data_IF_556373179060
#
_entry.id   IF_556373179060
#
_cell.length_a   1.000
_cell.length_b   1.000
_cell.length_c   1.000
_cell.angle_alpha   90.00
_cell.angle_beta   90.00
_cell.angle_gamma   90.00
#
_symmetry.space_group_name_H-M   'P 1'
#
loop_
_entity.id
_entity.type
_entity.pdbx_description
1 polymer ?
#
# COMPACT_ATOMS: atom_id res chain seq x y z
N UNK A 1 -14.73 3.39 3.32
CA UNK A 1 -15.91 4.69 2.66
C UNK A 1 -15.10 5.81 2.33
N UNK A 2 -15.47 6.27 0.93
CA UNK A 2 -14.72 7.39 0.03
C UNK A 2 -15.59 8.58 0.24
N UNK A 3 -15.85 9.70 0.14
CA UNK A 3 -17.02 10.77 -0.23
C UNK A 3 -16.60 11.52 -0.60
N UNK A 4 -16.78 11.68 -1.80
CA UNK A 4 -16.52 13.31 -2.72
C UNK A 4 -15.07 14.05 -2.09
N UNK A 5 -14.49 12.77 -2.09
CA UNK A 5 -12.81 13.25 -1.70
C UNK A 5 -11.81 14.26 -2.70
N UNK A 6 -12.20 15.87 -2.76
CA UNK A 6 -10.78 15.99 -3.39
C UNK A 6 -9.91 16.30 -2.64
N UNK A 7 -8.76 16.85 -3.89
CA UNK A 7 -7.28 17.18 -3.39
C UNK A 7 -6.72 18.13 -4.21
N UNK A 8 -6.24 20.01 -3.91
CA UNK A 8 -5.61 20.58 -4.04
C UNK A 8 -4.13 20.53 -3.88
N UNK A 9 -3.54 20.93 -4.63
CA UNK A 9 -2.03 21.41 -4.67
C UNK A 9 -1.52 22.83 -5.01
N UNK A 10 -1.99 23.75 -4.35
CA UNK A 10 -2.41 24.87 -4.83
C UNK A 10 -3.52 24.71 -6.27
N UNK A 11 -3.26 25.02 -7.09
CA UNK A 11 -4.16 25.54 -8.57
C UNK A 11 -3.97 24.17 -9.06
N UNK A 12 -3.30 22.82 -8.74
CA UNK A 12 -3.18 21.43 -8.86
C UNK A 12 -4.34 20.99 -8.63
N UNK A 13 -5.27 20.14 -8.88
CA UNK A 13 -6.31 19.46 -8.29
C UNK A 13 -6.29 17.68 -8.61
N UNK A 14 -5.39 17.09 -7.40
CA UNK A 14 -4.61 15.72 -7.95
C UNK A 14 -5.77 14.91 -7.63
N UNK A 15 -6.81 14.93 -6.65
CA UNK A 15 -8.39 14.14 -6.68
C UNK A 15 -9.29 15.21 -7.10
N UNK A 16 -10.02 14.91 -7.75
CA UNK A 16 -11.42 15.38 -8.18
C UNK A 16 -12.92 14.65 -7.84
N UNK A 17 -13.41 14.77 -7.01
CA UNK A 17 -14.84 14.32 -5.89
C UNK A 17 -14.56 12.42 -6.03
N UNK A 18 -13.53 12.03 -5.53
CA UNK A 18 -13.48 10.33 -5.27
C UNK A 18 -14.45 9.74 -4.40
N UNK A 19 -15.44 9.28 -5.06
CA UNK A 19 -16.28 8.62 -3.89
C UNK A 19 -16.13 7.18 -4.36
N UNK A 20 -16.16 6.30 -3.50
CA UNK A 20 -15.95 4.54 -3.72
C UNK A 20 -15.73 4.48 -2.10
N UNK A 21 -16.05 2.64 -1.86
CA UNK A 21 -16.77 2.20 -0.74
C UNK A 21 -15.64 0.85 -1.68
N UNK A 22 -15.08 -0.01 -0.09
CA UNK A 22 -14.10 -1.09 -0.49
C UNK A 22 -14.63 -2.06 0.43
N UNK A 23 -14.67 -3.28 0.28
CA UNK A 23 -15.11 -3.95 1.06
C UNK A 23 -13.79 -4.62 1.59
N UNK A 24 -13.84 -5.27 3.01
CA UNK A 24 -12.78 -5.78 3.96
C UNK A 24 -12.24 -7.32 3.34
N UNK A 25 -10.82 -7.63 3.94
CA UNK A 25 -10.49 -9.29 3.21
C UNK A 25 -9.93 -8.80 1.48
N UNK A 26 -10.33 -7.97 1.01
CA UNK A 26 -9.79 -7.89 -0.19
C UNK A 26 -8.72 -7.33 -0.88
N UNK A 27 -7.93 -7.71 -2.05
CA UNK A 27 -7.01 -6.65 -2.75
C UNK A 27 -7.47 -5.92 -3.52
N UNK A 28 -7.03 -5.13 -3.58
CA UNK A 28 -6.94 -3.95 -4.78
C UNK A 28 -6.04 -3.37 -5.20
N UNK A 29 -6.05 -3.74 -6.97
CA UNK A 29 -4.92 -3.10 -7.58
C UNK A 29 -5.38 -1.87 -8.21
N UNK A 30 -4.85 -0.63 -7.83
CA UNK A 30 -4.97 0.65 -8.44
C UNK A 30 -3.85 1.14 -9.44
N UNK A 31 -4.65 1.34 -10.75
CA UNK A 31 -3.91 2.05 -11.92
C UNK A 31 -4.21 2.99 -12.19
N UNK A 32 -3.66 3.03 -13.55
CA UNK A 32 -3.64 4.81 -13.89
C UNK A 32 -2.44 5.14 -14.47
N UNK A 33 -1.99 6.15 -15.05
CA UNK A 33 -1.29 6.92 -15.35
C UNK A 33 -0.42 7.93 -14.62
N UNK A 34 0.96 8.17 -14.68
CA UNK A 34 1.30 8.93 -13.75
C UNK A 34 0.64 10.46 -13.62
N UNK A 35 0.65 11.09 -12.64
CA UNK A 35 -0.20 12.56 -12.74
C UNK A 35 -1.44 11.45 -11.86
N UNK A 36 -2.15 10.59 -12.22
CA UNK A 36 -3.67 9.73 -11.94
C UNK A 36 -4.40 10.25 -10.65
N UNK A 37 -3.23 10.77 -9.62
CA UNK A 37 -3.74 10.78 -8.37
C UNK A 37 -3.55 9.78 -7.28
N UNK A 38 -3.29 8.23 -8.11
CA UNK A 38 -2.71 7.13 -6.84
C UNK A 38 -2.50 7.18 -6.10
N UNK A 39 -1.29 7.55 -6.14
CA UNK A 39 -0.18 7.94 -4.29
C UNK A 39 -0.88 9.27 -3.62
N UNK A 40 -1.88 10.21 -4.31
CA UNK A 40 -2.37 11.11 -3.57
C UNK A 40 -3.34 10.39 -2.79
N UNK A 41 -4.31 9.41 -3.16
CA UNK A 41 -5.17 8.41 -2.64
C UNK A 41 -4.83 7.61 -1.75
N UNK A 42 -4.10 6.99 -1.55
CA UNK A 42 -2.91 6.12 -0.88
C UNK A 42 -2.53 6.76 0.65
N UNK A 43 -2.14 8.21 -0.05
CA UNK A 43 -1.65 9.04 0.99
C UNK A 43 -2.84 9.47 1.98
N UNK A 44 -3.74 9.96 1.51
CA UNK A 44 -5.20 10.23 2.16
C UNK A 44 -5.73 9.04 3.13
N UNK A 45 -5.84 8.31 2.88
CA UNK A 45 -6.44 6.64 3.53
C UNK A 45 -5.30 6.62 4.42
N UNK A 46 -3.88 6.57 3.92
CA UNK A 46 -3.12 6.55 4.87
C UNK A 46 -2.97 7.79 6.05
N UNK A 47 -3.49 8.60 6.05
CA UNK A 47 -3.84 9.93 6.96
C UNK A 47 -2.86 10.58 7.20
N UNK A 48 -1.68 10.26 5.89
CA UNK A 48 -0.69 11.09 5.70
C UNK A 48 -0.79 12.67 5.25
N UNK A 49 -1.93 12.91 4.41
CA UNK A 49 -2.73 14.32 3.69
C UNK A 49 -3.89 14.51 3.93
N UNK A 50 -4.25 15.48 4.60
CA UNK A 50 -5.64 15.97 4.40
C UNK A 50 -6.61 16.37 3.31
N UNK A 51 -7.51 15.47 2.53
CA UNK A 51 -8.15 16.00 1.74
C UNK A 51 -8.55 17.52 2.02
N UNK A 52 -8.76 18.03 0.45
CA UNK A 52 -9.57 19.52 0.72
C UNK A 52 -10.40 19.90 1.05
N UNK A 53 -11.76 18.79 0.39
CA UNK A 53 -12.80 18.14 1.05
C UNK A 53 -13.24 16.84 0.90
N UNK A 54 -14.33 16.60 1.18
CA UNK A 54 -14.59 15.33 1.14
C UNK A 54 -14.55 14.36 2.94
N UNK A 55 -14.82 13.31 2.85
CA UNK A 55 -14.87 12.75 4.01
C UNK A 55 -14.30 11.05 3.88
N UNK A 56 -13.05 10.69 4.62
CA UNK A 56 -12.88 9.51 4.64
C UNK A 56 -13.44 8.55 6.09
N UNK A 57 -13.59 7.51 5.67
CA UNK A 57 -14.09 6.55 7.09
C UNK A 57 -13.40 5.48 6.59
N UNK A 58 -13.13 4.85 8.06
CA UNK A 58 -12.02 3.44 7.45
C UNK A 58 -12.59 2.98 9.30
N UNK A 59 -13.17 1.46 9.12
CA UNK A 59 -14.03 0.73 9.74
C UNK A 59 -15.02 1.63 10.79
N UNK A 60 -15.56 2.40 9.83
CA UNK A 60 -16.46 2.92 10.22
C UNK A 60 -16.07 4.41 10.93
N UNK A 61 -14.95 4.63 11.57
CA UNK A 61 -14.34 5.79 12.24
C UNK A 61 -13.72 6.84 10.98
N UNK A 62 -14.27 7.70 11.33
CA UNK A 62 -13.41 8.97 10.38
C UNK A 62 -12.64 10.22 11.31
N UNK A 63 -12.25 9.56 12.43
CA UNK A 63 -10.84 9.84 13.50
C UNK A 63 -9.27 9.25 12.74
N UNK A 64 -9.11 10.61 12.10
CA UNK A 64 -7.92 9.60 11.20
C UNK A 64 -6.43 9.37 12.27
N UNK A 65 -6.87 9.64 13.49
CA UNK A 65 -5.51 9.51 14.62
C UNK A 65 -6.12 7.70 14.86
N UNK A 66 -7.13 7.52 15.17
CA UNK A 66 -7.52 6.03 15.36
C UNK A 66 -7.26 5.11 14.26
N UNK A 67 -7.48 5.60 12.84
CA UNK A 67 -7.53 5.13 11.66
C UNK A 67 -6.44 4.41 11.89
N UNK A 68 -5.10 5.67 11.70
CA UNK A 68 -3.86 5.58 11.77
C UNK A 68 -3.01 3.97 12.15
N UNK A 69 -3.93 3.17 13.22
CA UNK A 69 -3.27 2.27 14.04
C UNK A 69 -3.84 1.59 13.55
N UNK A 70 -4.70 0.90 12.54
CA UNK A 70 -5.02 0.43 11.67
C UNK A 70 -5.00 0.03 10.10
N UNK A 71 -3.63 0.95 9.55
CA UNK A 71 -2.98 0.67 8.48
C UNK A 71 -1.45 1.23 8.39
N UNK A 72 -1.57 0.08 7.85
CA UNK A 72 0.08 -0.45 7.50
C UNK A 72 0.19 0.36 5.94
N UNK A 73 1.48 1.14 5.99
CA UNK A 73 1.52 2.09 4.78
C UNK A 73 3.19 1.83 4.34
N UNK A 74 3.38 1.05 3.10
CA UNK A 74 4.78 1.16 2.33
C UNK A 74 4.59 1.88 1.08
N UNK A 75 5.56 3.17 1.23
CA UNK A 75 5.86 4.05 0.49
C UNK A 75 6.49 3.72 -0.45
N UNK A 76 6.67 4.62 -1.94
CA UNK A 76 8.14 4.15 -2.83
C UNK A 76 9.58 4.34 -2.14
N UNK A 77 9.58 5.41 -1.29
CA UNK A 77 10.80 5.26 -0.52
C UNK A 77 10.69 4.09 0.86
N UNK A 78 11.58 3.67 0.98
CA UNK A 78 11.14 2.62 1.89
C UNK A 78 11.03 2.94 3.04
N UNK A 79 11.22 3.84 3.89
CA UNK A 79 11.37 4.62 4.91
C UNK A 79 12.11 3.95 6.10
N UNK A 80 13.06 3.32 5.57
CA UNK A 80 14.09 2.51 6.48
C UNK A 80 15.19 3.65 6.84
N UNK A 81 15.58 3.41 7.85
CA UNK A 81 17.18 3.87 8.38
C UNK A 81 18.51 3.02 8.05
N UNK A 82 18.93 3.68 6.88
CA UNK A 82 19.65 2.71 6.05
C UNK A 82 21.36 2.80 6.64
N UNK A 83 21.35 3.31 7.93
CA UNK A 83 22.78 3.13 9.05
C UNK A 83 22.30 1.97 10.34
N UNK A 84 20.89 1.31 10.32
CA UNK A 84 20.63 0.49 11.04
C UNK A 84 20.11 -0.71 10.62
N UNK A 85 20.66 -2.09 10.86
CA UNK A 85 20.35 -3.03 10.69
C UNK A 85 18.38 -3.09 10.79
N UNK A 86 18.12 -4.34 9.74
CA UNK A 86 16.78 -4.76 10.04
C UNK A 86 15.97 -5.02 11.27
N UNK A 87 16.89 -5.48 12.28
CA UNK A 87 16.60 -5.57 13.52
C UNK A 87 15.96 -4.55 14.13
N UNK A 88 17.03 -3.35 14.12
CA UNK A 88 17.04 -2.41 14.85
C UNK A 88 15.79 -1.44 13.88
N UNK A 89 16.09 -1.25 12.80
CA UNK A 89 14.71 -0.75 12.19
C UNK A 89 13.62 -1.23 12.79
N UNK A 90 13.08 -2.48 12.69
CA UNK A 90 11.73 -3.24 12.86
C UNK A 90 11.44 -2.45 14.53
N UNK A 91 12.58 -3.12 15.05
CA UNK A 91 12.60 -2.33 16.84
C UNK A 91 12.02 -1.27 17.14
N UNK A 92 12.71 -0.45 16.42
CA UNK A 92 12.17 1.35 16.15
C UNK A 92 10.97 1.27 15.75
N UNK A 93 10.40 0.93 14.55
CA UNK A 93 9.02 1.43 14.28
C UNK A 93 7.66 0.63 15.52
N UNK A 94 8.10 -0.64 15.66
CA UNK A 94 7.30 -1.69 16.64
C UNK A 94 7.08 -0.69 18.45
N UNK A 95 8.18 0.69 18.78
CA UNK A 95 8.27 0.93 19.60
C UNK A 95 7.90 2.05 19.80
N UNK A 96 7.21 2.64 18.08
CA UNK A 96 6.12 3.72 18.07
C UNK A 96 5.04 3.21 17.91
N UNK A 97 4.73 2.39 17.77
CA UNK A 97 3.20 1.67 18.26
C UNK A 97 3.02 0.90 20.09
N UNK A 98 4.00 1.43 20.58
CA UNK A 98 4.16 0.86 21.59
C UNK A 98 4.02 -0.92 21.76
N UNK A 99 4.59 -1.46 20.90
CA UNK A 99 5.34 -2.68 21.15
C UNK A 99 6.42 -2.61 21.24
N UNK A 100 6.80 -3.34 22.89
CA UNK A 100 8.34 -3.79 22.88
C UNK A 100 8.54 -5.30 22.82
N UNK A 101 7.90 -6.13 22.36
CA UNK A 101 8.34 -7.18 21.66
C UNK A 101 9.52 -7.66 20.92
N UNK A 102 10.59 -7.67 21.21
CA UNK A 102 11.60 -7.89 20.43
C UNK A 102 11.45 -9.22 19.26
N UNK A 103 11.10 -10.32 20.24
CA UNK A 103 10.36 -12.16 19.67
C UNK A 103 9.16 -11.12 17.92
N UNK A 104 8.33 -10.42 18.23
CA UNK A 104 7.51 -9.83 17.57
C UNK A 104 8.52 -9.71 16.38
N UNK A 105 9.14 -8.13 16.50
CA UNK A 105 10.11 -7.97 15.08
C UNK A 105 10.92 -9.29 14.63
N UNK A 106 11.50 -10.13 15.48
CA UNK A 106 12.13 -11.21 14.41
C UNK A 106 10.69 -12.24 13.81
N UNK A 107 9.96 -12.12 14.50
CA UNK A 107 8.91 -13.64 13.76
C UNK A 107 8.64 -12.25 12.67
N UNK A 108 8.35 -11.57 12.27
CA UNK A 108 8.16 -10.40 11.32
C UNK A 108 9.43 -10.55 9.98
N UNK A 109 10.19 -10.36 10.28
CA UNK A 109 11.18 -10.48 9.84
C UNK A 109 11.42 -11.63 8.77
N UNK A 110 11.13 -13.09 9.63
CA UNK A 110 11.27 -14.00 9.24
C UNK A 110 9.99 -14.17 8.36
N UNK A 111 8.95 -13.47 8.43
CA UNK A 111 7.84 -13.78 7.54
C UNK A 111 7.83 -13.35 6.17
N UNK A 112 8.43 -12.36 6.11
CA UNK A 112 8.96 -11.94 4.87
C UNK A 112 10.10 -12.55 3.99
N UNK A 113 10.24 -13.17 4.57
CA UNK A 113 11.94 -14.27 4.47
C UNK A 113 13.33 -13.79 4.48
N UNK A 114 13.71 -12.62 5.32
CA UNK A 114 14.32 -12.26 5.69
C UNK A 114 14.88 -12.88 6.93
N UNK A 115 16.20 -13.10 7.48
CA UNK A 115 16.91 -13.21 8.39
C UNK A 115 16.97 -12.39 9.39
N UNK A 116 16.16 -12.44 10.92
CA UNK A 116 16.62 -11.56 11.92
C UNK A 116 17.93 -11.13 12.38
N UNK A 117 19.01 -12.28 12.23
CA UNK A 117 20.32 -12.18 12.59
C UNK A 117 21.26 -11.36 11.95
N UNK A 118 20.86 -11.12 11.12
CA UNK A 118 21.61 -9.84 9.88
C UNK A 118 21.99 -8.58 10.89
N UNK A 119 23.52 -8.65 10.99
CA UNK A 119 23.81 -6.91 11.69
C UNK A 119 24.32 -6.25 10.94
N UNK A 120 24.46 -6.54 9.61
CA UNK A 120 24.11 -5.74 8.57
C UNK A 120 23.48 -4.11 8.22
N UNK A 121 24.07 -3.26 7.87
CA UNK A 121 23.17 -1.89 7.71
C UNK A 121 22.12 -2.46 6.26
N UNK A 122 21.10 -1.64 6.80
CA UNK A 122 20.05 -1.96 5.44
C UNK A 122 20.74 -0.89 3.94
N UNK A 123 20.89 -0.29 4.30
CA UNK A 123 21.97 0.67 3.08
C UNK A 123 22.73 -0.74 2.58
N UNK A 124 23.37 -1.98 2.85
CA UNK A 124 23.87 -2.44 2.15
C UNK A 124 22.71 -4.20 1.61
N UNK A 125 21.77 -3.55 1.95
CA UNK A 125 20.84 -5.08 1.36
C UNK A 125 20.50 -4.48 0.43
N UNK A 126 19.61 -6.16 -0.60
CA UNK A 126 19.36 -5.79 -2.47
C UNK A 126 17.99 -5.16 -2.21
N UNK A 127 17.67 -4.32 -3.39
CA UNK A 127 16.31 -3.82 -3.44
C UNK A 127 15.20 -4.85 -3.03
N UNK A 128 15.55 -5.55 -3.51
CA UNK A 128 14.13 -6.35 -3.42
C UNK A 128 14.09 -7.21 -1.20
N UNK A 129 15.14 -6.90 -0.69
CA UNK A 129 15.65 -7.01 0.80
C UNK A 129 14.98 -5.46 1.53
N UNK A 130 15.13 -5.00 0.73
CA UNK A 130 14.51 -3.59 1.48
C UNK A 130 13.29 -3.48 1.07
N UNK A 131 12.26 -3.56 0.43
CA UNK A 131 11.18 -3.89 -0.36
C UNK A 131 10.63 -4.71 0.81
N UNK A 132 11.06 -5.99 1.18
CA UNK A 132 10.52 -7.13 2.02
C UNK A 132 10.40 -6.62 3.26
N UNK A 133 11.84 -6.39 3.78
CA UNK A 133 11.63 -5.45 5.19
C UNK A 133 11.41 -3.89 5.41
N UNK A 134 11.00 -3.71 4.39
CA UNK A 134 9.59 -2.44 4.02
C UNK A 134 8.19 -2.91 4.10
N UNK A 135 7.76 -3.63 4.03
CA UNK A 135 6.94 -4.72 4.19
C UNK A 135 6.69 -5.24 5.56
N UNK A 136 7.68 -5.83 6.39
CA UNK A 136 7.19 -6.26 7.27
C UNK A 136 7.68 -5.15 8.25
N UNK A 137 8.00 -3.66 7.91
CA UNK A 137 7.69 -2.96 8.81
C UNK A 137 6.54 -2.17 8.88
N UNK A 138 5.81 -2.27 7.42
CA UNK A 138 4.39 -1.78 7.37
C UNK A 138 2.97 -2.41 8.01
N UNK A 139 3.61 -4.10 8.53
CA UNK A 139 2.93 -5.19 8.99
C UNK A 139 2.87 -5.16 10.80
N UNK A 140 4.63 -4.55 11.24
CA UNK A 140 4.49 -4.67 12.47
C UNK A 140 3.63 -4.53 13.75
N UNK A 141 2.62 -4.13 13.51
CA UNK A 141 1.70 -3.31 14.24
C UNK A 141 0.27 -4.34 14.10
N UNK A 142 0.11 -5.19 12.99
CA UNK A 142 -0.91 -5.93 12.78
C UNK A 142 -2.23 -5.06 11.81
N UNK A 143 -1.84 -4.66 10.55
CA UNK A 143 -3.26 -3.35 10.53
C UNK A 143 -4.03 -3.95 9.75
N UNK A 144 -5.03 -3.72 9.73
CA UNK A 144 -6.36 -4.10 9.36
C UNK A 144 -6.04 -3.93 7.72
N UNK A 145 -5.33 -2.77 7.18
CA UNK A 145 -5.28 -2.27 5.70
C UNK A 145 -3.92 -2.08 5.61
N UNK A 146 -3.48 -2.74 4.42
CA UNK A 146 -2.36 -2.52 4.26
C UNK A 146 -2.03 -1.78 2.92
N UNK A 147 -1.84 -0.67 2.79
CA UNK A 147 -1.42 0.23 1.69
C UNK A 147 -0.12 0.07 1.28
N UNK A 148 -0.37 -0.03 0.13
CA UNK A 148 1.31 0.21 -0.91
C UNK A 148 1.51 0.86 -2.34
N UNK A 149 2.31 1.77 -2.31
CA UNK A 149 2.80 2.47 -3.52
C UNK A 149 3.82 1.95 -3.87
N UNK A 150 4.04 1.51 -5.21
CA UNK A 150 4.71 0.73 -6.05
C UNK A 150 5.77 -0.29 -5.65
N UNK A 151 5.33 -1.53 -4.79
CA UNK A 151 5.77 -2.49 -4.09
C UNK A 151 7.12 -3.41 -5.00
N UNK A 152 6.47 -3.13 -6.35
CA UNK A 152 7.90 -4.14 -7.11
C UNK A 152 8.78 -3.36 -7.95
N UNK A 153 8.85 -1.38 -7.39
CA UNK A 153 9.77 -0.99 -8.04
C UNK A 153 10.99 -1.43 -7.85
N UNK A 154 11.49 -1.43 -9.46
CA UNK A 154 13.40 -1.90 -9.22
C UNK A 154 14.03 -3.16 -8.47
N UNK A 155 13.09 -4.42 -8.32
CA UNK A 155 12.84 -5.31 -7.64
C UNK A 155 13.48 -6.57 -9.04
N UNK A 156 14.31 -7.72 -9.04
CA UNK A 156 14.37 -8.68 -9.87
C UNK A 156 13.07 -9.82 -9.51
N UNK A 157 12.99 -10.58 -10.72
CA UNK A 157 11.60 -11.33 -10.85
C UNK A 157 11.73 -12.04 -9.60
N UNK A 158 12.41 -12.82 -9.30
CA UNK A 158 12.57 -14.10 -8.16
C UNK A 158 11.74 -12.73 -6.64
N UNK A 159 12.25 -11.55 -6.29
CA UNK A 159 11.81 -10.98 -5.71
C UNK A 159 10.54 -10.48 -5.64
N UNK A 160 10.08 -10.25 -7.14
CA UNK A 160 8.69 -9.89 -7.72
C UNK A 160 7.80 -11.10 -7.14
N UNK A 161 8.22 -12.36 -7.44
CA UNK A 161 7.33 -13.25 -7.10
C UNK A 161 7.10 -13.22 -5.49
N UNK A 162 8.18 -13.45 -4.93
CA UNK A 162 8.39 -13.69 -3.29
C UNK A 162 7.20 -12.52 -2.58
N UNK A 163 7.14 -11.30 -3.28
CA UNK A 163 6.19 -10.22 -2.85
C UNK A 163 4.93 -10.48 -3.00
N UNK A 164 4.56 -10.91 -4.02
CA UNK A 164 2.99 -11.45 -4.57
C UNK A 164 2.65 -12.65 -3.40
N UNK A 165 3.64 -13.38 -3.30
CA UNK A 165 2.92 -14.64 -2.15
C UNK A 165 2.89 -14.19 -0.84
N UNK A 166 3.42 -13.04 -0.31
CA UNK A 166 3.60 -12.60 1.13
C UNK A 166 1.87 -11.59 0.98
N UNK A 167 2.29 -10.44 0.06
CA UNK A 167 0.90 -10.35 -0.26
C UNK A 167 -0.69 -11.21 0.03
N UNK A 168 -0.33 -12.08 -0.59
CA UNK A 168 -1.33 -13.63 -1.19
C UNK A 168 -1.77 -13.55 0.69
N UNK A 169 -0.20 -13.86 1.17
CA UNK A 169 -1.09 -14.56 2.71
C UNK A 169 -1.00 -13.78 3.69
N UNK A 170 -0.99 -12.16 3.28
CA UNK A 170 -1.17 -11.03 3.99
C UNK A 170 -2.78 -10.75 3.74
N UNK A 171 -3.39 -10.94 2.55
CA UNK A 171 -4.91 -10.61 2.78
C UNK A 171 -5.37 -12.20 2.82
N UNK A 172 -5.09 -13.26 2.68
CA UNK A 172 -6.04 -14.96 3.12
C UNK A 172 -5.41 -14.34 4.78
N UNK A 173 -4.72 -13.28 5.61
CA UNK A 173 -4.97 -13.46 7.06
C UNK A 173 -5.96 -12.59 7.40
N UNK A 174 -6.84 -12.11 6.10
CA UNK A 174 -7.44 -11.01 6.61
C UNK A 174 -7.48 -9.87 6.28
N UNK A 175 -6.30 -8.62 6.06
CA UNK A 175 -6.32 -7.71 5.87
C UNK A 175 -6.55 -7.69 4.67
N UNK A 176 -6.94 -6.14 4.46
CA UNK A 176 -7.50 -5.92 3.34
C UNK A 176 -6.49 -5.16 2.81
N UNK A 177 -5.91 -4.80 1.53
CA UNK A 177 -4.89 -5.26 0.41
C UNK A 177 -4.85 -3.08 -0.57
N UNK A 178 -3.75 -2.50 -0.59
CA UNK A 178 -4.14 -1.61 -1.43
C UNK A 178 -3.20 -1.59 -2.21
N UNK A 179 -2.85 -1.87 -3.21
CA UNK A 179 -1.36 -1.63 -4.95
C UNK A 179 -1.50 -0.91 -5.46
N UNK A 180 -0.76 0.23 -5.53
CA UNK A 180 -0.62 1.00 -7.08
C UNK A 180 0.53 0.14 -7.72
N UNK A 181 0.43 0.37 -8.68
CA UNK A 181 1.66 -0.94 -9.24
C UNK A 181 1.57 -0.24 -10.75
N UNK A 182 2.66 -0.26 -11.79
CA UNK A 182 2.70 -0.26 -12.71
C UNK A 182 2.91 -1.67 -13.80
N UNK A 183 3.24 -2.53 -12.71
CA UNK A 183 3.22 -4.13 -12.98
C UNK A 183 2.09 -4.79 -12.12
N UNK A 184 0.59 -4.80 -13.30
CA UNK A 184 -0.66 -5.33 -12.51
C UNK A 184 -0.81 -6.41 -12.72
N UNK A 185 -0.24 -7.44 -13.74
CA UNK A 185 -0.24 -8.54 -13.89
C UNK A 185 0.67 -9.83 -12.93
N UNK A 186 1.17 -8.85 -12.42
CA UNK A 186 1.93 -9.74 -11.13
C UNK A 186 0.71 -9.84 -10.24
N UNK A 187 -0.12 -8.63 -9.84
CA UNK A 187 -1.55 -9.06 -8.83
C UNK A 187 -2.52 -9.70 -9.56
N UNK A 188 -2.47 -10.03 -10.47
CA UNK A 188 -3.49 -10.47 -11.43
C UNK A 188 -4.53 -11.64 -10.96
N UNK A 189 -3.55 -12.73 -10.54
CA UNK A 189 -4.02 -14.07 -10.53
C UNK A 189 -4.37 -14.02 -8.52
N UNK A 190 -4.09 -13.22 -7.89
CA UNK A 190 -4.50 -12.71 -6.51
C UNK A 190 -5.55 -11.40 -6.26
N UNK A 191 -5.53 -10.33 -7.30
CA UNK A 191 -6.28 -9.71 -7.09
C UNK A 191 -8.04 -9.75 -6.76
N UNK A 192 -8.43 -9.27 -6.06
CA UNK A 192 -10.10 -9.27 -6.07
C UNK A 192 -10.81 -8.46 -7.11
N UNK A 193 -10.13 -7.14 -7.31
CA UNK A 193 -10.23 -6.00 -7.92
C UNK A 193 -9.29 -4.84 -8.15
N UNK A 194 -9.71 -4.35 -9.94
CA UNK A 194 -8.94 -3.65 -10.44
C UNK A 194 -9.57 -2.16 -10.75
N UNK A 195 -8.98 -0.82 -9.73
CA UNK A 195 -9.81 0.55 -10.08
C UNK A 195 -8.89 1.30 -10.70
N UNK A 196 -9.08 1.67 -11.54
CA UNK A 196 -8.77 2.55 -12.51
C UNK A 196 -8.87 4.01 -12.07
N UNK A 197 -8.02 4.68 -12.52
CA UNK A 197 -7.81 6.18 -12.14
C UNK A 197 -7.07 7.17 -13.61
N UNK A 198 -7.94 7.82 -13.76
CA UNK A 198 -7.98 9.01 -14.05
C UNK A 198 -7.95 10.38 -14.06
N UNK A 199 -7.52 11.48 -14.29
CA UNK A 199 -7.13 12.70 -14.16
C UNK A 199 -7.85 13.23 -12.76
N UNK A 200 -7.58 12.40 -11.73
CA UNK A 200 -7.95 12.46 -10.17
C UNK A 200 -9.37 11.83 -9.71
N UNK A 201 -9.48 10.96 -10.87
CA UNK A 201 -11.19 10.18 -10.58
C UNK A 201 -11.22 8.83 -10.70
N UNK A 202 -12.01 8.17 -9.98
CA UNK A 202 -12.09 6.18 -10.08
C UNK A 202 -12.80 5.98 -11.33
N UNK A 203 -12.69 6.16 -12.29
CA UNK A 203 -13.34 5.86 -13.80
C UNK A 203 -13.84 4.49 -14.02
N UNK A 204 -13.10 3.45 -13.06
CA UNK A 204 -13.56 2.02 -13.81
C UNK A 204 -13.40 1.15 -12.56
N UNK A 205 -14.07 0.33 -12.55
CA UNK A 205 -13.52 -0.52 -11.38
C UNK A 205 -13.66 -2.37 -12.12
N UNK A 206 -13.03 -3.15 -12.23
CA UNK A 206 -12.92 -4.60 -12.94
C UNK A 206 -12.79 -5.80 -11.92
N UNK A 207 -13.38 -6.75 -12.06
CA UNK A 207 -12.70 -8.09 -11.47
C UNK A 207 -11.71 -8.51 -12.03
N UNK A 208 -11.24 -8.27 -13.35
CA UNK A 208 -10.27 -8.68 -13.88
C UNK A 208 -9.37 -7.63 -14.75
N UNK A 209 -8.10 -8.06 -15.35
CA UNK A 209 -7.10 -7.33 -15.88
C UNK A 209 -7.32 -6.97 -17.40
N UNK A 210 -8.17 -5.70 -18.04
CA UNK A 210 -8.04 -6.24 -19.25
C UNK A 210 -7.13 -6.36 -20.22
N UNK A 211 -7.36 -7.39 -21.10
CA UNK A 211 -6.15 -7.65 -22.45
C UNK A 211 -5.30 -6.99 -22.72
N UNK A 212 -5.98 -5.35 -22.83
CA UNK A 212 -5.18 -4.02 -23.25
C UNK A 212 -4.95 -3.64 -22.20
N UNK A 213 -3.50 -2.34 -22.31
CA UNK A 213 -3.00 -1.69 -21.39
C UNK A 213 -3.53 0.09 -21.54
N UNK A 214 -4.72 0.29 -21.76
CA UNK A 214 -5.45 1.22 -22.10
C UNK A 214 -6.68 1.36 -21.30
N UNK A 215 -6.50 0.55 -20.10
CA UNK A 215 -7.40 0.59 -19.48
C UNK A 215 -8.90 0.06 -20.16
N UNK A 216 -10.37 -0.49 -19.29
CA UNK A 216 -11.28 -0.25 -19.97
C UNK A 216 -12.18 0.77 -20.63
N UNK A 217 -12.44 0.46 -22.49
CA UNK A 217 -13.05 1.66 -22.96
C UNK A 217 -14.04 2.14 -22.25
N UNK A 218 -13.81 3.61 -21.84
CA UNK A 218 -14.71 4.79 -21.21
C UNK A 218 -16.27 3.96 -22.13
N UNK A 219 -17.31 3.35 -21.67
CA UNK A 219 -18.65 3.23 -22.07
C UNK A 219 -18.82 4.92 -21.67
N UNK A 220 -18.97 5.88 -22.77
CA UNK A 220 -19.92 7.55 -22.98
C UNK A 220 -21.06 6.92 -22.04
N UNK A 221 -22.00 7.46 -20.71
CA UNK A 221 -23.08 7.24 -20.50
C UNK A 221 -23.48 8.70 -20.94
N UNK A 222 -25.24 7.69 -21.02
CA UNK A 222 -25.79 9.38 -22.13
C UNK A 222 -26.22 10.28 -21.26
#
# INVERSE_FOLDING_TARGET
MISDVLKRFGRFAALRGVTAEFLPHRLYVVLGDNGAGKTTLLRILAGLTRPTSGKVSISGSSEQRAAAREIGYMAHPSLLYDEMSGMENLRYFARLYGIGDDERSARMIRRVNLDPSLTRPVGQYSQGMRQRLSLARALVHDPKILLLDEPFSNVDVRSAVEMVRLLAAVRGAGTTVFAVTHQPSLLQASADEFVWMEGGRIVARTSELPASSDGPALKEQP
#
